data_IF_563181555788
#
_entry.id   IF_563181555788
#
_cell.length_a   1.000
_cell.length_b   1.000
_cell.length_c   1.000
_cell.angle_alpha   90.00
_cell.angle_beta   90.00
_cell.angle_gamma   90.00
#
_symmetry.space_group_name_H-M   'P 1'
#
loop_
_entity.id
_entity.type
_entity.pdbx_description
1 polymer ?
#
# COMPACT_ATOMS: atom_id res chain seq x y z
N UNK A 1 -15.88 3.84 -12.02
CA UNK A 1 -14.62 4.04 -12.82
C UNK A 1 -13.17 3.50 -12.15
N UNK A 2 -12.35 4.08 -10.56
CA UNK A 2 -11.98 4.33 -10.01
C UNK A 2 -12.01 2.37 -8.88
N UNK A 3 -13.17 2.21 -8.58
CA UNK A 3 -13.92 1.64 -7.98
C UNK A 3 -13.48 0.33 -8.78
N UNK A 4 -14.21 0.20 -10.39
CA UNK A 4 -13.91 -1.00 -10.96
C UNK A 4 -12.25 -1.36 -11.72
N UNK A 5 -11.60 -0.03 -11.58
CA UNK A 5 -10.17 -0.12 -11.77
C UNK A 5 -9.22 -1.05 -10.86
N UNK A 6 -9.71 -0.59 -9.72
CA UNK A 6 -9.29 -1.34 -7.87
C UNK A 6 -9.90 -2.90 -8.25
N UNK A 7 -10.73 -2.94 -8.82
CA UNK A 7 -11.38 -4.39 -8.78
C UNK A 7 -10.71 -5.14 -10.05
N UNK A 8 -10.37 -4.92 -11.01
CA UNK A 8 -9.46 -5.06 -12.00
C UNK A 8 -8.07 -5.35 -11.07
N UNK A 9 -7.57 -4.90 -10.22
CA UNK A 9 -6.23 -5.45 -9.81
C UNK A 9 -6.56 -6.57 -8.88
N UNK A 10 -7.72 -6.91 -8.05
CA UNK A 10 -8.03 -8.21 -7.19
C UNK A 10 -7.89 -8.99 -7.98
N UNK A 11 -8.60 -9.17 -9.62
CA UNK A 11 -8.83 -10.16 -10.57
C UNK A 11 -7.45 -11.19 -10.90
N UNK A 12 -6.48 -9.65 -11.12
CA UNK A 12 -4.59 -10.50 -11.50
C UNK A 12 -4.01 -11.58 -10.10
N UNK A 13 -4.09 -11.09 -9.14
CA UNK A 13 -3.77 -12.24 -7.92
C UNK A 13 -4.03 -13.12 -7.76
N UNK A 14 -5.35 -13.67 -7.91
CA UNK A 14 -5.63 -14.82 -7.98
C UNK A 14 -4.99 -15.99 -9.34
N UNK A 15 -4.92 -15.36 -10.25
CA UNK A 15 -4.11 -15.65 -11.24
C UNK A 15 -2.54 -16.20 -10.18
N UNK A 16 -1.76 -15.04 -9.73
CA UNK A 16 -0.91 -15.13 -9.48
C UNK A 16 -0.99 -15.93 -7.83
N UNK A 17 -1.76 -15.81 -6.97
CA UNK A 17 -2.02 -17.25 -6.42
C UNK A 17 -1.77 -18.47 -6.66
N UNK A 18 -2.67 -19.11 -7.72
CA UNK A 18 -2.30 -20.45 -8.20
C UNK A 18 -0.97 -20.83 -9.20
N UNK A 19 -0.17 -19.51 -10.04
CA UNK A 19 1.32 -20.24 -10.29
C UNK A 19 2.50 -20.32 -8.94
N UNK A 20 2.14 -19.13 -7.95
CA UNK A 20 3.06 -19.24 -7.06
C UNK A 20 2.97 -20.05 -5.44
N UNK A 21 2.25 -21.16 -5.49
CA UNK A 21 2.00 -22.56 -4.93
C UNK A 21 2.24 -22.41 -3.50
N UNK A 22 1.89 -21.04 -2.22
CA UNK A 22 2.15 -20.72 -1.27
C UNK A 22 1.55 -21.32 -0.57
N UNK A 23 2.14 -22.11 0.16
CA UNK A 23 1.15 -22.82 1.67
C UNK A 23 1.52 -22.09 2.85
N UNK A 24 -0.05 -22.15 3.42
CA UNK A 24 0.29 -21.43 5.21
C UNK A 24 1.24 -22.32 6.36
N UNK A 25 1.84 -21.46 6.99
CA UNK A 25 2.54 -21.84 8.02
C UNK A 25 3.20 -20.72 8.70
N UNK A 26 3.05 -20.41 10.39
CA UNK A 26 4.06 -19.24 10.69
C UNK A 26 5.26 -19.40 11.45
N UNK A 27 6.21 -18.71 10.88
CA UNK A 27 7.47 -18.82 12.25
C UNK A 27 7.79 -17.74 12.85
N UNK A 28 7.74 -17.58 14.24
CA UNK A 28 8.38 -16.76 15.00
C UNK A 28 9.54 -16.18 15.06
N UNK A 29 9.53 -15.06 14.93
CA UNK A 29 11.00 -14.18 15.41
C UNK A 29 10.94 -12.86 16.07
N UNK A 30 10.93 -12.19 16.96
CA UNK A 30 11.10 -10.95 17.67
C UNK A 30 12.52 -9.98 17.03
N UNK A 31 12.40 -8.49 17.07
CA UNK A 31 11.78 -7.74 18.06
C UNK A 31 10.88 -6.27 16.88
N UNK A 32 10.48 -5.36 17.23
CA UNK A 32 10.04 -4.10 16.90
C UNK A 32 9.36 -4.13 15.52
N UNK A 33 8.55 -2.98 15.53
CA UNK A 33 7.89 -2.08 14.27
C UNK A 33 9.17 -1.93 12.90
N UNK A 34 10.50 -1.59 13.17
CA UNK A 34 11.64 -1.52 12.26
C UNK A 34 11.82 -3.07 11.42
N UNK A 35 11.08 -2.94 10.29
CA UNK A 35 11.34 -4.48 9.38
C UNK A 35 10.24 -4.23 8.47
N UNK A 36 9.15 -3.19 8.20
CA UNK A 36 8.06 -3.46 7.65
C UNK A 36 8.05 -3.04 6.31
N UNK A 37 8.87 -1.85 5.81
CA UNK A 37 9.77 -1.68 4.67
C UNK A 37 10.43 -2.62 4.23
N UNK A 38 11.60 -3.09 4.87
CA UNK A 38 12.81 -4.05 4.21
C UNK A 38 11.67 -5.44 4.02
N UNK A 39 10.62 -5.75 4.93
CA UNK A 39 10.01 -6.78 3.98
C UNK A 39 9.19 -6.52 2.90
N UNK A 40 8.42 -5.36 2.86
CA UNK A 40 8.03 -5.10 1.39
C UNK A 40 8.86 -5.03 0.32
N UNK A 41 10.38 -4.30 0.62
CA UNK A 41 11.03 -4.24 -0.32
C UNK A 41 11.81 -5.79 -0.58
N UNK A 42 11.56 -6.76 -0.06
CA UNK A 42 12.09 -8.26 -0.06
C UNK A 42 11.27 -8.33 -0.65
N UNK A 43 9.93 -8.47 -0.59
CA UNK A 43 8.68 -8.83 -1.68
C UNK A 43 9.12 -8.20 -2.85
N UNK A 44 9.34 -6.97 -2.80
CA UNK A 44 8.85 -6.27 -4.15
C UNK A 44 10.46 -6.67 -4.90
N UNK A 45 11.33 -6.81 -4.19
CA UNK A 45 12.63 -7.76 -4.94
C UNK A 45 12.24 -9.21 -5.47
N UNK A 46 12.22 -9.81 -4.67
CA UNK A 46 11.43 -11.63 -5.33
C UNK A 46 10.58 -11.13 -6.39
N UNK A 47 9.29 -10.49 -6.21
CA UNK A 47 8.34 -10.94 -7.28
C UNK A 47 8.59 -9.55 -8.69
N UNK A 48 9.43 -8.94 -8.62
CA UNK A 48 10.28 -8.23 -9.82
C UNK A 48 11.10 -9.54 -10.83
N UNK A 49 11.40 -10.40 -10.17
CA UNK A 49 12.19 -11.56 -10.59
C UNK A 49 11.15 -12.62 -11.54
N UNK A 50 10.58 -12.68 -11.03
CA UNK A 50 9.17 -13.52 -11.51
C UNK A 50 8.68 -13.30 -12.80
N UNK A 51 8.82 -13.62 -14.35
CA UNK A 51 7.98 -12.56 -15.82
C UNK A 51 7.27 -12.93 -15.67
N UNK A 52 6.33 -13.71 -14.41
CA UNK A 52 4.65 -13.94 -14.71
C UNK A 52 4.04 -12.86 -14.07
N UNK A 53 4.82 -12.44 -13.31
CA UNK A 53 4.14 -11.35 -12.25
C UNK A 53 3.57 -10.14 -13.28
N UNK A 54 4.78 -10.29 -14.15
CA UNK A 54 4.39 -8.10 -14.83
C UNK A 54 5.07 -7.12 -14.51
N UNK A 55 4.24 -5.97 -13.95
CA UNK A 55 4.83 -5.01 -13.80
C UNK A 55 4.28 -4.98 -12.18
N UNK A 56 5.66 -4.41 -11.57
CA UNK A 56 5.47 -4.26 -10.31
C UNK A 56 5.20 -2.86 -9.35
N UNK A 57 4.13 -2.27 -8.99
CA UNK A 57 4.11 -1.18 -7.50
C UNK A 57 4.55 -1.40 -6.39
N UNK A 58 5.15 0.37 -6.11
CA UNK A 58 5.19 -0.39 -4.39
C UNK A 58 5.05 1.18 -4.09
N UNK A 59 4.17 1.35 -3.11
CA UNK A 59 3.36 2.42 -2.13
C UNK A 59 4.27 2.26 -0.67
N UNK A 60 5.22 3.30 -0.45
CA UNK A 60 5.81 3.65 0.99
C UNK A 60 5.81 4.73 1.67
N UNK A 61 5.87 4.70 3.00
CA UNK A 61 6.78 6.30 3.99
C UNK A 61 7.41 5.67 4.76
N UNK A 62 7.81 6.34 5.61
CA UNK A 62 8.08 8.07 4.73
C UNK A 62 9.22 7.91 3.43
N UNK A 63 9.31 9.25 3.49
CA UNK A 63 10.57 9.06 2.11
C UNK A 63 11.74 9.75 2.60
N UNK A 64 13.13 9.38 2.58
CA UNK A 64 14.14 9.95 2.83
C UNK A 64 14.57 11.07 2.46
N UNK A 65 14.68 11.52 0.96
CA UNK A 65 15.17 12.17 0.85
C UNK A 65 13.91 12.95 -0.78
N UNK A 66 13.46 12.39 -1.37
CA UNK A 66 12.66 12.50 -2.38
C UNK A 66 10.77 12.06 -2.21
N UNK A 67 10.10 13.00 -2.17
CA UNK A 67 8.48 12.68 -2.48
C UNK A 67 8.07 11.32 -3.24
N UNK A 68 9.06 11.13 -4.21
CA UNK A 68 9.22 10.24 -5.67
C UNK A 68 9.16 8.64 -5.05
N UNK A 69 10.51 8.63 -4.01
CA UNK A 69 10.74 7.38 -3.75
C UNK A 69 9.57 6.66 -2.82
N UNK A 70 8.06 7.67 -2.70
CA UNK A 70 7.00 6.84 -1.65
C UNK A 70 6.10 6.00 -3.05
N UNK A 71 6.47 6.39 -4.18
CA UNK A 71 6.03 5.59 -5.38
C UNK A 71 6.90 5.35 -6.66
N UNK A 72 7.19 3.64 -6.69
CA UNK A 72 8.20 2.66 -7.64
C UNK A 72 6.68 2.13 -8.03
N UNK A 73 7.65 1.91 -9.49
CA UNK A 73 7.49 0.98 -10.80
C UNK A 73 8.17 -0.32 -10.78
N UNK A 74 8.28 -0.91 -11.00
CA UNK A 74 9.60 -2.23 -11.08
C UNK A 74 10.84 -1.70 -10.47
N UNK A 75 11.21 -1.30 -8.98
CA UNK A 75 12.09 -0.59 -7.94
C UNK A 75 12.76 0.82 -8.34
N UNK A 76 12.12 1.57 -9.79
CA UNK A 76 12.47 2.88 -9.56
C UNK A 76 11.21 3.14 -9.20
N UNK A 77 11.54 4.86 -8.05
CA UNK A 77 10.88 5.82 -8.23
C UNK A 77 10.46 6.29 -9.63
N UNK A 78 9.14 6.60 -9.64
CA UNK A 78 8.30 7.25 -10.49
C UNK A 78 9.48 9.03 -10.83
N UNK A 79 9.23 9.66 -11.78
CA UNK A 79 10.12 10.67 -11.91
C UNK A 79 9.29 11.89 -11.78
N UNK A 80 9.64 13.03 -11.69
CA UNK A 80 9.14 14.23 -11.32
C UNK A 80 7.82 15.00 -12.05
N UNK A 81 8.33 14.18 -13.71
CA UNK A 81 6.89 15.08 -14.24
C UNK A 81 6.00 14.26 -13.78
N UNK A 82 5.93 12.94 -13.93
CA UNK A 82 4.97 11.72 -13.53
C UNK A 82 4.37 12.28 -12.42
N UNK A 83 5.32 12.15 -11.24
CA UNK A 83 4.64 12.62 -10.27
C UNK A 83 3.89 14.09 -10.00
N UNK A 84 4.13 15.04 -10.32
CA UNK A 84 3.72 16.44 -10.21
C UNK A 84 2.07 16.21 -11.89
N UNK A 85 2.30 15.00 -13.30
CA UNK A 85 0.78 15.27 -13.76
C UNK A 85 0.41 14.59 -12.95
N UNK A 86 0.46 13.26 -12.48
CA UNK A 86 -0.39 12.25 -11.55
C UNK A 86 -1.43 13.54 -10.10
N UNK A 87 0.07 13.67 -9.71
CA UNK A 87 -0.51 14.91 -8.64
C UNK A 87 -1.75 15.70 -8.82
N UNK A 88 -1.68 16.56 -9.84
CA UNK A 88 -2.68 17.57 -9.87
C UNK A 88 -3.89 17.31 -11.02
N UNK A 89 -3.93 15.79 -11.81
CA UNK A 89 -5.13 14.71 -12.10
C UNK A 89 -5.97 14.53 -11.35
N UNK A 90 -5.14 14.15 -9.73
CA UNK A 90 -5.94 13.75 -8.67
C UNK A 90 -6.00 14.67 -8.04
N UNK A 91 -5.39 15.46 -7.60
CA UNK A 91 -6.11 16.85 -6.73
C UNK A 91 -7.40 17.57 -7.77
N UNK A 92 -7.20 17.64 -9.07
CA UNK A 92 -8.42 18.59 -9.76
C UNK A 92 -9.57 17.68 -9.93
N UNK A 93 -9.53 16.25 -9.49
CA UNK A 93 -10.46 14.93 -9.32
C UNK A 93 -11.24 15.88 -7.83
N UNK A 94 -10.48 15.23 -7.24
CA UNK A 94 -10.78 15.49 -5.68
C UNK A 94 -11.71 16.89 -5.27
N UNK A 95 -10.81 18.11 -6.14
CA UNK A 95 -11.41 19.78 -6.02
C UNK A 95 -12.20 19.86 -6.86
N UNK A 96 -12.80 19.04 -8.02
CA UNK A 96 -14.10 19.31 -7.81
C UNK A 96 -15.23 18.75 -8.12
N UNK A 97 -15.41 17.83 -7.48
CA UNK A 97 -16.12 16.64 -6.73
C UNK A 97 -16.38 17.00 -5.14
N UNK A 98 -15.98 18.02 -4.55
CA UNK A 98 -15.80 18.42 -2.98
C UNK A 98 -17.61 19.00 -2.86
N UNK A 99 -18.18 19.30 -3.84
CA UNK A 99 -19.71 19.45 -3.65
C UNK A 99 -20.62 17.78 -3.36
N UNK A 100 -20.00 17.11 -4.10
CA UNK A 100 -21.06 15.76 -4.45
C UNK A 100 -20.16 15.25 -3.17
N UNK A 101 -19.64 15.46 -2.02
CA UNK A 101 -19.31 14.50 -0.82
C UNK A 101 -18.86 15.45 -0.35
N UNK A 102 -19.18 16.11 0.61
CA UNK A 102 -19.40 16.90 2.08
C UNK A 102 -18.09 17.02 3.12
N UNK A 103 -16.65 16.93 2.08
CA UNK A 103 -15.69 16.85 2.89
C UNK A 103 -14.55 17.60 2.03
N UNK A 104 -13.35 17.81 3.28
CA UNK A 104 -12.03 18.45 2.77
C UNK A 104 -11.17 17.94 1.47
N UNK A 105 -9.86 18.08 0.91
CA UNK A 105 -8.85 17.77 0.63
C UNK A 105 -8.62 16.52 1.47
N UNK A 106 -8.21 15.42 1.68
CA UNK A 106 -7.46 14.55 2.27
C UNK A 106 -6.20 14.27 2.84
N UNK A 107 -6.27 14.25 4.09
CA UNK A 107 -4.88 14.73 4.62
C UNK A 107 -3.42 14.30 3.90
N UNK A 108 -2.34 14.37 3.76
CA UNK A 108 -1.31 14.27 3.13
C UNK A 108 -1.12 12.51 2.64
N UNK A 109 -1.15 11.84 3.72
CA UNK A 109 -1.09 10.41 3.93
C UNK A 109 -2.38 10.08 3.04
N UNK A 110 -2.93 10.03 3.26
CA UNK A 110 -4.61 9.57 2.29
C UNK A 110 -4.68 10.39 1.10
N UNK A 111 -4.35 11.61 1.08
CA UNK A 111 -4.06 11.56 -0.45
C UNK A 111 -3.10 10.99 -1.34
N UNK A 112 -1.53 11.06 -0.94
CA UNK A 112 -0.42 9.93 -1.24
C UNK A 112 -0.99 8.40 -1.69
N UNK A 113 -1.84 7.99 -0.65
CA UNK A 113 -2.70 6.83 -0.83
C UNK A 113 -3.50 6.52 -2.10
N UNK A 114 -4.20 7.48 -2.15
CA UNK A 114 -5.40 7.82 -3.47
C UNK A 114 -4.30 7.73 -4.58
N UNK A 115 -3.15 8.62 -4.45
CA UNK A 115 -2.44 9.01 -5.47
C UNK A 115 -1.66 7.88 -6.10
N UNK A 116 -1.17 7.40 -5.13
CA UNK A 116 -0.71 5.89 -5.74
C UNK A 116 -1.15 4.93 -6.28
N UNK A 117 -2.23 4.56 -5.60
CA UNK A 117 -3.26 3.53 -6.51
C UNK A 117 -3.76 4.12 -7.50
N UNK A 118 -3.85 5.28 -7.91
CA UNK A 118 -4.38 6.19 -9.12
C UNK A 118 -2.99 6.24 -10.35
N UNK A 119 -1.79 6.09 -9.70
CA UNK A 119 -0.85 5.46 -10.89
C UNK A 119 -0.47 4.28 -11.26
N UNK A 120 -0.90 3.50 -10.25
CA UNK A 120 -0.69 2.10 -10.56
C UNK A 120 -1.94 1.75 -11.48
N UNK A 121 -2.83 1.97 -11.59
CA UNK A 121 -4.09 2.26 -12.31
C UNK A 121 -3.43 2.61 -13.97
N UNK A 122 -3.18 3.79 -13.32
CA UNK A 122 -2.59 4.37 -14.75
C UNK A 122 -1.97 4.03 -15.93
N UNK A 123 -0.74 3.48 -14.49
CA UNK A 123 0.47 2.66 -15.73
C UNK A 123 0.55 1.27 -15.45
N UNK A 124 -0.62 0.28 -15.14
CA UNK A 124 -1.08 -0.77 -15.55
C UNK A 124 0.02 -1.87 -14.82
N UNK A 125 -0.13 -1.45 -13.34
CA UNK A 125 0.86 -2.31 -12.68
C UNK A 125 -0.30 -3.86 -12.47
N UNK A 126 0.16 -5.02 -12.59
CA UNK A 126 -0.17 -6.47 -11.94
C UNK A 126 -0.16 -6.46 -10.97
N UNK A 127 0.66 -5.77 -9.94
CA UNK A 127 0.62 -6.22 -8.64
C UNK A 127 1.25 -4.58 -7.67
N UNK A 128 0.51 -4.52 -6.69
CA UNK A 128 0.88 -3.32 -6.04
C UNK A 128 1.56 -4.02 -4.78
N UNK A 129 2.40 -3.24 -4.21
CA UNK A 129 2.52 -3.58 -2.45
C UNK A 129 2.83 -2.11 -2.16
N UNK A 130 1.65 -2.55 -0.77
CA UNK A 130 1.25 -1.07 -0.34
C UNK A 130 1.80 -1.43 1.58
N UNK A 131 2.52 -0.59 1.99
CA UNK A 131 2.92 -0.37 3.06
C UNK A 131 1.92 0.53 4.05
N UNK A 132 1.69 -0.70 5.39
CA UNK A 132 0.57 0.35 6.09
C UNK A 132 1.24 1.27 6.88
N UNK A 133 0.43 2.83 6.62
CA UNK A 133 1.22 3.75 7.60
C UNK A 133 1.44 3.55 9.14
N UNK A 134 0.17 3.40 9.55
CA UNK A 134 -0.11 2.99 11.15
C UNK A 134 -1.35 2.55 11.54
N UNK A 135 -0.86 1.16 12.35
CA UNK A 135 -1.95 0.63 13.11
C UNK A 135 -2.77 -0.54 11.18
N UNK A 136 -3.59 -0.28 11.37
CA UNK A 136 -4.92 -0.97 10.08
C UNK A 136 -5.86 -0.44 9.49
N UNK A 137 -6.59 -1.14 10.84
CA UNK A 137 -7.90 -1.14 10.12
C UNK A 137 -8.72 0.30 10.11
N UNK A 138 -8.26 1.33 10.74
CA UNK A 138 -8.39 2.95 9.70
C UNK A 138 -7.37 3.32 9.18
N UNK A 139 -6.19 2.41 8.66
CA UNK A 139 -4.84 3.11 7.90
C UNK A 139 -5.88 3.57 6.52
N UNK A 140 -5.02 4.33 5.59
CA UNK A 140 -5.58 5.07 4.35
C UNK A 140 -5.64 3.79 3.68
N UNK A 141 -4.37 2.89 3.24
CA UNK A 141 -4.49 1.49 2.77
C UNK A 141 -5.37 0.41 2.67
N UNK A 142 -6.48 0.63 3.87
CA UNK A 142 -7.30 -0.51 4.13
C UNK A 142 -8.19 -0.35 3.35
N UNK A 143 -8.46 0.79 2.20
CA UNK A 143 -9.67 1.10 1.04
C UNK A 143 -9.53 -0.45 0.15
N UNK A 144 -8.60 -1.52 0.75
CA UNK A 144 -8.15 -2.15 -0.38
C UNK A 144 -8.97 -3.68 -0.09
N UNK A 145 -10.16 -3.85 0.24
CA UNK A 145 -10.93 -4.59 0.72
C UNK A 145 -10.39 -6.22 0.92
N UNK A 146 -9.65 -6.22 -0.15
CA UNK A 146 -9.26 -7.81 -1.02
C UNK A 146 -8.20 -8.07 -1.23
N UNK A 147 -7.02 -7.81 -0.21
CA UNK A 147 -5.99 -8.10 -0.92
C UNK A 147 -5.49 -9.49 -0.90
N UNK A 148 -4.12 -9.67 -1.71
CA UNK A 148 -4.71 -11.50 -1.92
C UNK A 148 -3.29 -11.79 -1.17
N UNK A 149 -2.73 -11.09 -0.29
CA UNK A 149 -1.69 -11.39 0.65
C UNK A 149 -2.02 -10.54 1.79
N UNK A 150 -2.19 -10.63 2.92
CA UNK A 150 -1.44 -9.56 3.90
C UNK A 150 -0.28 -10.12 4.54
N UNK A 151 0.47 -8.90 5.11
CA UNK A 151 1.25 -9.24 5.65
C UNK A 151 1.41 -8.55 7.18
N UNK A 152 1.73 -9.32 8.06
CA UNK A 152 1.72 -8.50 9.16
C UNK A 152 3.57 -9.47 9.82
N UNK A 153 4.16 -7.94 9.72
CA UNK A 153 5.76 -8.03 10.38
C UNK A 153 5.46 -8.77 11.59
N UNK A 154 6.17 -7.62 12.60
CA UNK A 154 6.46 -7.64 14.26
C UNK A 154 5.17 -6.79 14.84
N UNK A 155 5.05 -7.18 16.18
CA UNK A 155 4.23 -6.67 16.34
C UNK A 155 5.08 -5.91 17.80
N UNK A 156 4.71 -4.44 18.56
CA UNK A 156 5.75 -3.94 19.18
C UNK A 156 5.04 -2.98 20.36
N UNK A 157 5.08 -2.53 21.27
CA UNK A 157 4.39 -1.09 21.63
C UNK A 157 5.13 -0.15 21.01
N UNK A 158 4.41 0.23 19.85
CA UNK A 158 4.95 1.43 18.91
C UNK A 158 3.80 2.52 18.70
N UNK A 159 3.59 3.53 18.91
CA UNK A 159 2.84 4.68 18.57
C UNK A 159 1.45 4.35 19.83
N UNK A 160 1.41 3.85 21.18
CA UNK A 160 0.96 3.69 22.09
C UNK A 160 -0.34 4.64 22.22
N UNK A 161 -0.07 5.97 22.07
CA UNK A 161 -0.87 7.06 21.95
C UNK A 161 -2.07 6.67 21.16
N UNK A 162 -1.79 6.27 19.92
CA UNK A 162 -3.15 6.03 18.54
C UNK A 162 -3.60 4.44 18.97
N UNK A 163 -2.73 3.81 19.05
CA UNK A 163 -3.04 1.99 18.91
C UNK A 163 -3.27 1.20 20.20
N UNK A 164 -3.01 2.26 21.33
CA UNK A 164 -3.36 1.78 22.90
C UNK A 164 -1.98 1.11 23.28
N UNK A 165 -1.89 0.95 24.65
CA UNK A 165 -0.74 0.91 25.81
C UNK A 165 -0.65 -0.72 25.82
N UNK A 166 -1.04 -1.80 25.63
CA UNK A 166 -1.02 -2.82 25.19
C UNK A 166 -0.61 -3.65 24.25
N UNK A 167 -0.08 -4.94 24.08
CA UNK A 167 0.09 -5.25 23.09
C UNK A 167 -1.25 -6.22 22.00
N UNK A 168 -2.11 -6.53 23.20
CA UNK A 168 -3.20 -6.54 22.40
C UNK A 168 -4.52 -5.86 21.83
N UNK A 169 -4.61 -4.64 22.04
CA UNK A 169 -4.98 -3.08 21.74
C UNK A 169 -4.00 -2.95 20.22
N UNK A 170 -2.57 -2.98 20.61
CA UNK A 170 -2.27 -3.17 18.99
C UNK A 170 -1.86 -4.21 17.96
N UNK A 171 -2.32 -5.43 17.97
CA UNK A 171 -2.63 -6.69 17.39
C UNK A 171 -4.03 -6.60 16.72
N UNK A 172 -4.99 -6.06 17.56
CA UNK A 172 -6.34 -5.83 16.49
C UNK A 172 -6.26 -4.97 16.08
N UNK A 173 -5.82 -3.66 16.27
CA UNK A 173 -5.62 -2.64 15.17
C UNK A 173 -4.50 -2.98 13.71
N UNK A 174 -3.55 -4.07 13.94
CA UNK A 174 -3.04 -4.10 12.94
C UNK A 174 -3.72 -5.41 12.15
N UNK A 175 -4.67 -6.24 13.16
CA UNK A 175 -5.22 -7.12 12.51
C UNK A 175 -6.56 -7.25 11.75
N UNK A 176 -6.93 -5.12 12.01
CA UNK A 176 -8.29 -4.73 10.71
C UNK A 176 -7.91 -5.06 9.54
N UNK A 177 -7.01 -5.21 9.28
CA UNK A 177 -6.53 -5.81 7.50
C UNK A 177 -6.97 -6.87 6.84
N UNK A 178 -6.95 -7.79 8.08
CA UNK A 178 -7.32 -9.19 7.50
C UNK A 178 -8.89 -9.88 7.30
#
# INVERSE_FOLDING_TARGET
DAIAQLNSLQSNAETIRKSCGMSSGPRTAHPTDEGLLDTCRTVESILRRCPEVGKVGFYSSPHLLDVCERIRINGQPIDEDMFSKYFWDVYDKLNRTQDDYSGDMPFYFSFMTVMSLYVFVREAVNVAILEVGIGGEYDSTNVVQRPVVCGVTSLDLDHTNLLGDTLDKIALAKGGHF
#
